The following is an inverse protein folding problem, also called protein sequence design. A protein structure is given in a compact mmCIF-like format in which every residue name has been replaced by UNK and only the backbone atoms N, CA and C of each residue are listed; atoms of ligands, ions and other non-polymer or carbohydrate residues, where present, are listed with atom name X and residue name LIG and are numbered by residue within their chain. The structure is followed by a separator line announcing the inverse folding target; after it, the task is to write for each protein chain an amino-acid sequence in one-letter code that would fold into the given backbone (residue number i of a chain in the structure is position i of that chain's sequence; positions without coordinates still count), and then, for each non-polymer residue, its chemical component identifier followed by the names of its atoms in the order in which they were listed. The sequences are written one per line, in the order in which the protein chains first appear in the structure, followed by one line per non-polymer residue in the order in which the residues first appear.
data_IF_327224390350
#
_entry.id   IF_327224390350
#
_cell.length_a   1.000
_cell.length_b   1.000
_cell.length_c   1.000
_cell.angle_alpha   90.00
_cell.angle_beta   90.00
_cell.angle_gamma   90.00
#
_symmetry.space_group_name_H-M   'P 1'
#
loop_
_entity.id
_entity.type
_entity.pdbx_description
1 polymer ?
#
# COMPACT_ATOMS: atom_id res chain seq x y z
N UNK A 1 10.95 10.74 8.49
CA UNK A 1 11.25 10.29 10.05
C UNK A 1 10.82 9.01 9.99
N UNK A 2 10.84 7.62 9.61
CA UNK A 2 10.24 5.86 9.96
C UNK A 2 10.38 5.74 11.67
N UNK A 3 9.57 5.77 11.99
CA UNK A 3 8.85 5.27 13.73
C UNK A 3 8.65 3.73 13.64
N UNK A 4 9.75 2.95 14.10
CA UNK A 4 9.79 1.68 14.69
C UNK A 4 8.58 1.19 15.38
N UNK A 5 7.83 0.52 14.84
CA UNK A 5 6.79 0.41 15.86
C UNK A 5 6.84 -1.34 16.46
N UNK A 6 7.43 -2.13 15.68
CA UNK A 6 7.76 -3.37 16.14
C UNK A 6 9.20 -4.20 15.79
N UNK A 7 9.90 -5.13 16.59
CA UNK A 7 10.93 -5.60 16.08
C UNK A 7 10.36 -6.97 16.49
N UNK A 8 10.25 -7.75 15.25
CA UNK A 8 10.31 -9.38 15.45
C UNK A 8 11.23 -10.60 15.29
N UNK A 9 11.33 -11.15 16.03
CA UNK A 9 12.85 -11.96 16.06
C UNK A 9 12.67 -13.52 16.43
N UNK A 10 12.94 -14.47 15.47
CA UNK A 10 12.76 -15.89 15.87
C UNK A 10 13.53 -16.45 16.56
N UNK A 11 12.83 -17.71 17.31
CA UNK A 11 13.63 -18.51 18.38
C UNK A 11 14.73 -19.11 17.86
N UNK A 12 16.24 -18.20 18.17
CA UNK A 12 17.57 -18.71 17.59
C UNK A 12 17.90 -20.34 18.03
N UNK A 13 17.34 -20.71 19.02
CA UNK A 13 17.49 -22.22 19.13
C UNK A 13 16.12 -23.34 18.09
N UNK A 14 15.66 -23.05 18.19
CA UNK A 14 14.76 -23.56 17.18
C UNK A 14 15.00 -23.32 15.76
N UNK A 15 15.60 -22.40 15.28
CA UNK A 15 15.71 -22.40 13.93
C UNK A 15 17.13 -22.87 13.81
N UNK A 16 17.61 -23.36 14.66
CA UNK A 16 19.21 -23.92 14.72
C UNK A 16 20.39 -22.91 14.48
N UNK A 17 20.55 -21.75 14.68
CA UNK A 17 21.28 -20.85 14.24
C UNK A 17 21.52 -19.87 15.46
N UNK A 18 22.78 -18.72 15.61
CA UNK A 18 23.19 -17.78 16.27
C UNK A 18 22.25 -16.54 15.47
N UNK A 19 21.89 -16.35 14.85
CA UNK A 19 21.35 -15.34 14.27
C UNK A 19 20.41 -15.52 13.61
N UNK A 20 19.05 -15.15 14.02
CA UNK A 20 17.88 -15.72 13.47
C UNK A 20 18.05 -15.08 12.54
N UNK A 21 16.50 -14.70 11.92
CA UNK A 21 16.21 -13.59 11.37
C UNK A 21 15.00 -12.59 12.00
N UNK A 22 15.57 -11.50 11.47
CA UNK A 22 14.89 -10.40 12.57
C UNK A 22 13.82 -9.30 11.62
N UNK A 23 12.44 -8.98 11.64
CA UNK A 23 11.86 -8.30 10.67
C UNK A 23 11.13 -7.22 11.64
N UNK A 24 12.24 -5.72 11.52
CA UNK A 24 11.64 -4.62 11.85
C UNK A 24 10.37 -3.90 10.97
N UNK A 25 9.35 -3.53 12.09
CA UNK A 25 8.45 -2.89 11.44
C UNK A 25 8.54 -1.61 11.49
N UNK A 26 8.21 -0.90 10.42
CA UNK A 26 8.13 0.60 10.68
C UNK A 26 6.60 1.27 10.36
N UNK A 27 6.50 2.41 10.40
CA UNK A 27 5.05 2.80 10.22
C UNK A 27 4.75 3.18 8.45
N UNK A 28 6.04 3.28 7.88
CA UNK A 28 6.35 3.42 6.29
C UNK A 28 6.70 2.13 5.35
N UNK A 29 7.92 1.40 5.92
CA UNK A 29 7.62 0.21 5.17
C UNK A 29 8.60 -0.99 6.12
N UNK A 30 9.34 -1.87 5.78
CA UNK A 30 9.91 -3.46 6.49
C UNK A 30 11.22 -3.29 6.20
N UNK A 31 11.82 -3.86 7.15
CA UNK A 31 13.06 -4.03 6.90
C UNK A 31 13.27 -5.49 7.87
N UNK A 32 13.59 -6.22 6.36
CA UNK A 32 14.28 -7.80 6.74
C UNK A 32 15.71 -8.11 6.87
N UNK A 33 16.13 -8.98 8.05
CA UNK A 33 17.48 -8.60 7.96
C UNK A 33 17.96 -9.94 8.82
N UNK A 34 18.71 -10.73 7.80
CA UNK A 34 19.23 -12.26 7.21
C UNK A 34 20.87 -11.99 8.23
N UNK A 35 21.29 -12.48 9.10
CA UNK A 35 22.94 -12.71 9.27
C UNK A 35 23.06 -14.19 8.94
N UNK A 36 24.33 -14.24 8.09
CA UNK A 36 25.31 -15.59 8.01
C UNK A 36 26.42 -15.18 8.14
N UNK A 37 27.42 -16.31 8.51
CA UNK A 37 28.83 -15.97 9.53
C UNK A 37 29.21 -14.54 8.67
N UNK A 38 30.12 -14.62 7.86
CA UNK A 38 30.26 -13.44 7.15
C UNK A 38 29.25 -12.29 6.28
N UNK A 39 28.27 -12.74 6.42
CA UNK A 39 27.34 -11.47 5.40
C UNK A 39 25.52 -11.27 5.93
N UNK A 40 25.78 -10.11 6.08
CA UNK A 40 24.56 -9.70 6.35
C UNK A 40 23.43 -9.42 5.24
N UNK A 41 22.63 -9.87 4.92
CA UNK A 41 21.20 -10.03 3.98
C UNK A 41 20.52 -8.83 4.51
N UNK A 42 20.22 -7.41 4.17
CA UNK A 42 18.89 -6.59 4.66
C UNK A 42 18.38 -6.33 3.24
N UNK A 43 17.48 -6.61 3.48
CA UNK A 43 15.74 -6.28 2.39
C UNK A 43 14.88 -5.65 3.20
N UNK A 44 14.97 -4.10 2.67
CA UNK A 44 13.61 -3.14 2.87
C UNK A 44 12.58 -3.19 1.56
N UNK A 45 11.56 -3.40 2.19
CA UNK A 45 10.54 -3.40 1.21
C UNK A 45 9.08 -2.41 1.70
N UNK A 46 8.34 -1.79 0.77
CA UNK A 46 7.67 -0.61 0.63
C UNK A 46 6.38 -1.72 1.14
N UNK A 47 5.45 -1.52 1.65
CA UNK A 47 4.01 -2.28 1.84
C UNK A 47 3.08 -1.88 0.88
N UNK A 48 3.54 -1.41 -0.12
CA UNK A 48 2.72 -1.47 -1.54
C UNK A 48 3.00 -2.24 -2.49
N UNK A 49 4.17 -2.97 -1.96
CA UNK A 49 4.95 -4.30 -2.53
C UNK A 49 4.47 -5.71 -1.95
N UNK A 50 3.58 -5.65 -0.79
CA UNK A 50 3.37 -7.19 -0.10
C UNK A 50 1.99 -7.33 -0.55
N UNK A 51 1.87 -8.32 -1.38
CA UNK A 51 0.57 -8.86 -1.47
C UNK A 51 0.15 -9.28 -0.62
N UNK A 52 0.55 -10.51 0.16
CA UNK A 52 -0.20 -10.66 1.32
C UNK A 52 0.63 -11.06 3.01
N UNK A 53 0.55 -11.07 4.04
CA UNK A 53 1.21 -11.62 5.31
C UNK A 53 0.09 -12.57 5.62
N UNK A 54 0.85 -13.82 6.24
CA UNK A 54 0.02 -14.68 6.40
C UNK A 54 1.01 -15.02 7.75
N UNK A 55 0.10 -15.44 9.04
CA UNK A 55 0.44 -15.96 10.22
C UNK A 55 -0.15 -17.49 10.39
N UNK A 56 0.98 -18.45 10.85
CA UNK A 56 0.26 -19.35 10.71
C UNK A 56 1.31 -19.87 12.07
N UNK A 57 0.03 -20.71 12.50
CA UNK A 57 0.21 -20.91 14.30
C UNK A 57 0.13 -22.47 14.69
N UNK A 58 1.35 -22.73 15.28
CA UNK A 58 1.69 -24.09 16.45
C UNK A 58 1.28 -24.08 17.58
N UNK A 59 1.58 -25.11 17.96
CA UNK A 59 1.36 -25.24 19.61
C UNK A 59 1.97 -24.17 20.80
N UNK A 60 2.97 -24.11 20.06
CA UNK A 60 3.63 -23.24 21.15
C UNK A 60 4.79 -21.95 20.63
N UNK A 61 4.07 -21.91 19.12
CA UNK A 61 4.82 -20.76 18.10
C UNK A 61 4.35 -20.26 17.51
N UNK A 62 4.76 -19.06 16.66
CA UNK A 62 4.19 -18.91 15.58
C UNK A 62 5.10 -18.80 14.24
N UNK A 63 5.24 -18.66 13.18
CA UNK A 63 5.62 -18.52 11.91
C UNK A 63 4.87 -17.46 11.18
N UNK A 64 5.59 -16.42 10.56
CA UNK A 64 5.24 -15.26 9.64
C UNK A 64 5.86 -15.37 8.52
N UNK A 65 4.65 -15.14 7.57
CA UNK A 65 5.28 -15.46 5.81
C UNK A 65 4.56 -13.70 5.42
N UNK A 66 5.57 -13.27 4.53
CA UNK A 66 4.81 -12.27 3.70
C UNK A 66 5.64 -12.50 2.32
N UNK A 67 4.42 -12.21 1.30
CA UNK A 67 4.47 -12.51 -0.02
C UNK A 67 4.83 -11.26 -0.40
N UNK A 68 5.70 -11.60 -1.24
CA UNK A 68 6.23 -9.82 -1.50
C UNK A 68 5.59 -10.24 -3.43
N UNK A 69 5.45 -9.17 -3.87
CA UNK A 69 4.92 -8.78 -5.91
C UNK A 69 6.27 -9.15 -6.43
N UNK A 70 7.34 -8.48 -6.12
CA UNK A 70 8.89 -8.50 -6.96
C UNK A 70 9.73 -9.12 -6.48
N UNK A 71 10.13 -9.48 -4.68
CA UNK A 71 11.61 -10.22 -4.46
C UNK A 71 11.10 -11.71 -3.74
N UNK A 72 12.36 -11.92 -3.03
CA UNK A 72 12.07 -13.37 -2.22
C UNK A 72 10.86 -13.11 -1.32
N UNK A 73 10.06 -14.01 -0.93
CA UNK A 73 9.25 -14.17 0.51
C UNK A 73 10.11 -13.97 0.97
N UNK A 74 9.52 -13.21 2.25
CA UNK A 74 10.65 -12.65 3.93
C UNK A 74 9.33 -14.10 4.86
N UNK A 75 10.61 -15.30 5.35
CA UNK A 75 9.82 -15.64 6.23
C UNK A 75 10.69 -15.87 7.68
N UNK A 76 9.91 -15.83 8.79
CA UNK A 76 10.53 -15.39 10.21
C UNK A 76 9.78 -16.60 10.59
N UNK A 77 10.76 -17.61 11.59
CA UNK A 77 9.66 -18.63 11.90
C UNK A 77 10.52 -18.25 13.44
N UNK A 78 9.01 -19.34 13.98
CA UNK A 78 9.47 -19.87 15.44
C UNK A 78 9.61 -18.41 16.34
N UNK A 79 8.62 -17.78 15.76
CA UNK A 79 8.13 -16.58 16.86
C UNK A 79 7.56 -16.49 18.14
N UNK A 80 7.33 -15.65 19.01
CA UNK A 80 6.03 -16.00 20.06
C UNK A 80 4.83 -15.56 19.68
N UNK A 81 3.99 -16.23 20.33
CA UNK A 81 2.60 -16.09 19.61
C UNK A 81 1.88 -14.86 19.73
N UNK A 82 1.64 -14.27 20.84
CA UNK A 82 1.28 -13.03 21.15
C UNK A 82 1.67 -11.71 20.20
N UNK A 83 3.32 -12.23 20.42
CA UNK A 83 4.52 -11.23 19.18
C UNK A 83 3.72 -11.10 17.46
N UNK A 84 3.70 -12.57 17.44
CA UNK A 84 3.15 -13.25 15.73
C UNK A 84 1.98 -12.40 15.56
N UNK A 85 0.55 -12.30 16.38
CA UNK A 85 -0.76 -11.94 16.65
C UNK A 85 -0.45 -10.17 16.33
N UNK A 86 0.23 -9.72 17.21
CA UNK A 86 0.57 -8.02 16.98
C UNK A 86 0.81 -7.95 16.23
N UNK A 87 2.48 -9.05 15.33
CA UNK A 87 2.77 -8.36 14.31
C UNK A 87 1.85 -8.03 12.57
N UNK A 88 0.95 -9.58 13.01
CA UNK A 88 0.03 -9.78 11.78
C UNK A 88 -1.42 -8.71 11.87
N UNK A 89 -1.57 -8.14 13.01
CA UNK A 89 -2.66 -7.47 13.07
C UNK A 89 -1.87 -5.70 12.59
N UNK A 90 -0.78 -5.35 12.97
CA UNK A 90 0.15 -4.41 12.26
C UNK A 90 -0.29 -4.12 10.79
N UNK A 91 0.34 -5.30 10.63
CA UNK A 91 1.03 -5.69 9.28
C UNK A 91 -0.29 -5.53 8.39
N UNK A 92 -1.78 -5.96 8.96
CA UNK A 92 -3.19 -6.08 7.94
C UNK A 92 -3.62 -4.80 7.77
N UNK A 93 -3.59 -3.57 9.07
CA UNK A 93 -3.66 -2.50 8.90
C UNK A 93 -2.94 -1.59 7.95
N UNK A 94 -1.70 -2.00 8.10
CA UNK A 94 -0.63 -0.98 7.09
C UNK A 94 -0.73 -1.49 5.52
N UNK A 95 -1.15 -2.88 5.71
CA UNK A 95 -1.24 -3.47 4.01
C UNK A 95 -2.85 -2.98 3.56
N UNK A 96 -4.01 -3.19 4.21
CA UNK A 96 -4.71 -2.10 4.31
C UNK A 96 -4.69 -0.75 3.47
N UNK A 97 -4.48 0.15 4.29
CA UNK A 97 -4.17 1.93 4.29
C UNK A 97 -3.44 1.79 3.06
N UNK A 98 -2.33 0.62 2.44
CA UNK A 98 -1.45 1.08 1.85
C UNK A 98 -2.26 0.70 -0.07
N UNK A 99 -2.87 -0.80 0.37
CA UNK A 99 -3.58 -1.20 -1.03
C UNK A 99 -5.28 0.14 -0.90
N UNK A 100 -5.43 0.04 -0.24
CA UNK A 100 -6.49 1.33 0.01
C UNK A 100 -6.50 2.72 -0.57
N UNK A 101 -5.14 3.03 0.07
CA UNK A 101 -4.61 4.35 -1.08
C UNK A 101 -4.91 4.24 -2.38
N UNK A 102 -3.77 3.32 -2.80
CA UNK A 102 -4.00 2.45 -4.79
C UNK A 102 -5.36 2.62 -4.63
N UNK A 103 -6.55 2.24 -4.06
CA UNK A 103 -7.49 2.25 -4.81
C UNK A 103 -8.51 3.71 -4.43
N UNK A 104 -7.99 4.39 -3.72
CA UNK A 104 -8.76 5.69 -3.47
C UNK A 104 -7.99 7.10 -4.15
N UNK A 105 -7.33 6.75 -5.21
CA UNK A 105 -6.36 7.88 -6.46
C UNK A 105 -7.64 7.67 -7.46
N UNK A 106 -8.54 6.88 -7.34
CA UNK A 106 -9.50 6.48 -8.35
C UNK A 106 -11.14 6.52 -8.13
N UNK A 107 -11.82 7.33 -7.31
CA UNK A 107 -12.99 7.98 -7.50
C UNK A 107 -13.19 8.99 -7.91
N UNK A 108 -12.19 9.91 -8.35
CA UNK A 108 -12.73 10.78 -9.39
C UNK A 108 -13.97 10.10 -10.36
N UNK A 109 -15.24 10.22 -9.78
CA UNK A 109 -16.04 9.77 -10.61
C UNK A 109 -16.09 10.02 -12.19
N UNK A 110 -15.44 9.41 -12.62
CA UNK A 110 -14.77 9.28 -13.91
C UNK A 110 -16.04 9.41 -15.16
N UNK A 111 -17.32 8.96 -14.59
CA UNK A 111 -18.30 10.02 -15.34
C UNK A 111 -18.55 10.75 -15.22
N UNK A 112 -18.85 11.67 -14.28
CA UNK A 112 -18.60 13.15 -13.87
C UNK A 112 -17.41 14.17 -14.68
N UNK A 113 -16.27 13.43 -14.69
CA UNK A 113 -15.42 14.06 -15.29
C UNK A 113 -15.04 14.10 -16.77
N UNK A 114 -15.54 12.63 -17.23
CA UNK A 114 -16.12 12.60 -18.80
C UNK A 114 -17.17 13.28 -19.33
N UNK A 115 -18.29 13.52 -18.30
CA UNK A 115 -19.52 14.51 -18.89
C UNK A 115 -19.07 15.86 -18.70
N UNK A 116 -18.11 16.35 -17.82
CA UNK A 116 -17.62 17.95 -18.16
C UNK A 116 -16.46 18.08 -19.05
N UNK A 117 -15.62 17.25 -19.31
CA UNK A 117 -14.84 17.33 -21.05
C UNK A 117 -15.65 17.02 -21.80
N UNK A 118 -16.69 16.20 -22.46
CA UNK A 118 -17.48 16.00 -23.32
C UNK A 118 -18.43 17.80 -23.42
N UNK A 119 -18.92 18.08 -22.45
CA UNK A 119 -19.70 18.75 -22.52
C UNK A 119 -18.94 20.19 -22.97
N UNK A 120 -17.89 20.46 -22.08
CA UNK A 120 -16.78 21.46 -22.68
C UNK A 120 -16.19 21.11 -24.50
N UNK A 121 -16.25 20.36 -24.88
CA UNK A 121 -15.71 20.60 -25.76
C UNK A 121 -16.59 20.51 -26.73
N UNK A 122 -18.14 20.09 -26.68
CA UNK A 122 -19.21 20.47 -27.52
C UNK A 122 -19.43 22.35 -27.54
N UNK A 123 -18.91 22.73 -26.39
CA UNK A 123 -19.56 24.10 -26.30
C UNK A 123 -18.48 25.00 -27.01
N UNK A 124 -17.15 24.49 -27.07
CA UNK A 124 -15.97 24.90 -28.01
C UNK A 124 -16.15 24.68 -29.14
N UNK A 125 -16.45 23.82 -29.52
CA UNK A 125 -17.27 23.16 -30.57
C UNK A 125 -18.28 24.60 -31.41
N UNK A 126 -19.45 25.19 -31.03
CA UNK A 126 -20.27 25.61 -30.25
C UNK A 126 -19.54 27.16 -31.08
N UNK A 127 -18.89 27.75 -30.14
CA UNK A 127 -18.06 29.03 -30.47
C UNK A 127 -17.40 28.91 -31.48
N UNK A 128 -16.54 27.93 -31.74
CA UNK A 128 -15.72 27.71 -33.26
C UNK A 128 -16.98 27.83 -34.33
N UNK A 129 -17.74 27.27 -34.39
CA UNK A 129 -19.27 27.17 -35.63
C UNK A 129 -20.01 28.75 -35.47
N UNK A 130 -19.40 29.58 -34.43
CA UNK A 130 -20.33 30.79 -34.73
C UNK A 130 -22.00 30.84 -33.79
N UNK A 131 -22.07 29.55 -33.39
CA UNK A 131 -23.51 29.29 -32.85
C UNK A 131 -23.79 29.69 -31.53
N UNK A 132 -22.75 29.91 -30.55
CA UNK A 132 -22.73 30.55 -29.17
C UNK A 132 -21.52 32.07 -29.38
N UNK A 133 -21.99 33.16 -28.74
CA UNK A 133 -21.39 33.88 -28.35
C UNK A 133 -20.45 34.00 -27.29
N UNK A 134 -19.11 34.55 -27.29
CA UNK A 134 -18.15 34.15 -26.15
C UNK A 134 -18.66 34.62 -24.82
N UNK A 135 -19.96 35.56 -24.86
CA UNK A 135 -20.76 35.92 -23.28
C UNK A 135 -21.62 34.24 -22.75
N UNK A 136 -22.12 33.44 -24.08
CA UNK A 136 -23.17 32.63 -23.92
C UNK A 136 -21.92 31.27 -23.07
N UNK A 137 -20.88 31.67 -23.74
CA UNK A 137 -19.87 29.88 -23.49
C UNK A 137 -19.92 29.99 -22.33
N UNK A 138 -19.28 31.19 -21.49
CA UNK A 138 -19.09 31.57 -20.12
C UNK A 138 -19.77 31.33 -19.26
N UNK A 139 -20.85 31.50 -19.61
CA UNK A 139 -21.86 31.28 -18.84
C UNK A 139 -22.40 29.60 -18.65
N UNK A 140 -22.62 28.98 -19.93
CA UNK A 140 -22.71 27.65 -19.90
C UNK A 140 -21.16 27.03 -19.30
N UNK A 141 -20.30 26.95 -19.06
CA UNK A 141 -18.90 26.40 -18.84
C UNK A 141 -19.07 26.47 -17.04
N UNK A 142 -19.62 27.67 -16.43
CA UNK A 142 -20.11 28.21 -15.29
C UNK A 142 -21.25 27.18 -14.66
N UNK A 143 -22.21 26.90 -15.48
CA UNK A 143 -22.95 26.21 -15.16
C UNK A 143 -23.07 24.63 -15.00
N UNK A 144 -21.77 24.37 -16.00
CA UNK A 144 -21.05 22.74 -16.28
C UNK A 144 -20.41 22.73 -14.60
N UNK A 145 -19.65 23.50 -14.31
CA UNK A 145 -18.53 23.38 -13.31
C UNK A 145 -19.41 23.14 -11.86
N UNK A 146 -20.91 24.35 -11.74
CA UNK A 146 -21.46 23.92 -10.81
C UNK A 146 -22.26 22.52 -10.76
N UNK A 147 -22.30 21.88 -11.53
CA UNK A 147 -23.10 20.12 -11.83
C UNK A 147 -22.44 19.34 -11.21
N UNK A 148 -20.51 19.44 -11.08
CA UNK A 148 -19.70 18.62 -11.22
C UNK A 148 -19.00 18.70 -9.47
N UNK A 149 -19.15 19.41 -9.16
CA UNK A 149 -19.45 19.86 -7.18
C UNK A 149 -20.23 19.11 -7.09
#
# INVERSE_FOLDING_TARGET
MSILLLKLRGNPTLNRTIWPPELYIYDDLLTYRKRKWFVVREVTISYNQIAQATLHHSLLFAHLEIVTTGTDDLIVKYMGKKTGVRAKKILDQKLYHAHSKLHQEGEVDHSKMNVYEKGLNRYRELLNRGKITKKEYEKKKRDLLKRVE
#
